data_IF_656103532899
#
_entry.id   IF_656103532899
#
_cell.length_a   1.000
_cell.length_b   1.000
_cell.length_c   1.000
_cell.angle_alpha   90.00
_cell.angle_beta   90.00
_cell.angle_gamma   90.00
#
_symmetry.space_group_name_H-M   'P 1'
#
loop_
_entity.id
_entity.type
_entity.pdbx_description
1 polymer ?
#
# COMPACT_ATOMS: atom_id res chain seq x y z
N UNK A 1 22.13 -18.97 33.87
CA UNK A 1 21.72 -18.65 32.21
C UNK A 1 20.27 -18.08 31.71
N UNK A 2 19.57 -19.05 32.28
CA UNK A 2 17.81 -19.09 31.97
C UNK A 2 17.00 -18.03 32.50
N UNK A 3 17.63 -17.72 33.97
CA UNK A 3 16.86 -16.48 34.29
C UNK A 3 17.07 -14.85 33.70
N UNK A 4 18.66 -14.71 33.10
CA UNK A 4 18.94 -13.46 32.82
C UNK A 4 18.31 -13.49 30.78
N UNK A 5 18.08 -14.43 30.13
CA UNK A 5 17.37 -14.51 28.97
C UNK A 5 15.75 -13.89 29.57
N UNK A 6 15.16 -14.55 30.47
CA UNK A 6 13.88 -14.23 30.76
C UNK A 6 13.53 -12.59 31.27
N UNK A 7 14.87 -12.31 32.32
CA UNK A 7 15.00 -10.66 32.60
C UNK A 7 14.95 -10.26 31.30
N UNK A 8 15.51 -10.39 29.92
CA UNK A 8 15.83 -9.74 29.28
C UNK A 8 14.62 -10.06 27.95
N UNK A 9 14.18 -11.02 27.57
CA UNK A 9 12.34 -11.50 26.97
C UNK A 9 11.72 -9.90 27.64
N UNK A 10 11.37 -10.10 29.55
CA UNK A 10 10.43 -9.36 30.23
C UNK A 10 10.34 -7.98 29.82
N UNK A 11 11.64 -6.97 30.00
CA UNK A 11 11.99 -5.69 28.80
C UNK A 11 11.42 -5.63 27.84
N UNK A 12 12.34 -6.19 26.89
CA UNK A 12 12.10 -6.42 25.47
C UNK A 12 10.21 -6.24 25.19
N UNK A 13 9.63 -7.34 25.74
CA UNK A 13 8.01 -7.48 25.87
C UNK A 13 7.49 -5.80 26.45
N UNK A 14 8.03 -5.51 27.53
CA UNK A 14 7.61 -4.25 28.38
C UNK A 14 7.88 -2.72 27.54
N UNK A 15 8.83 -2.64 26.52
CA UNK A 15 9.09 -1.91 25.28
C UNK A 15 8.38 -1.76 24.26
N UNK A 16 8.52 -3.15 23.93
CA UNK A 16 7.34 -3.84 22.95
C UNK A 16 6.17 -2.80 23.13
N UNK A 17 4.79 -3.32 24.22
CA UNK A 17 3.82 -3.03 24.70
C UNK A 17 4.08 -1.29 24.58
N UNK A 18 4.49 -0.97 25.45
CA UNK A 18 4.81 0.46 25.36
C UNK A 18 5.13 1.29 23.66
N UNK A 19 5.61 0.59 23.26
CA UNK A 19 5.52 1.17 21.53
C UNK A 19 4.39 1.51 20.77
N UNK A 20 3.90 -0.22 21.11
CA UNK A 20 1.99 0.03 20.53
C UNK A 20 1.50 0.88 21.34
N UNK A 21 1.45 0.90 22.00
CA UNK A 21 0.64 2.12 23.16
C UNK A 21 0.43 3.43 22.71
N UNK A 22 1.94 4.14 22.61
CA UNK A 22 2.32 4.85 21.67
C UNK A 22 1.76 5.08 20.41
N UNK A 23 1.86 4.41 19.60
CA UNK A 23 1.70 4.33 18.09
C UNK A 23 0.40 4.31 17.99
N UNK A 24 -0.92 3.84 19.36
CA UNK A 24 -1.75 3.85 19.22
C UNK A 24 -2.34 4.90 19.61
N UNK A 25 -1.87 5.92 20.31
CA UNK A 25 -1.99 7.12 21.05
C UNK A 25 -1.89 8.63 19.89
N UNK A 26 -0.39 8.44 19.24
CA UNK A 26 -0.16 9.34 18.32
C UNK A 26 -1.24 9.30 16.99
N UNK A 27 -2.05 7.66 17.04
CA UNK A 27 -3.07 7.67 15.79
C UNK A 27 -4.40 8.28 16.10
N UNK A 28 -4.67 8.67 17.29
CA UNK A 28 -5.56 9.09 18.36
C UNK A 28 -5.59 10.62 18.36
N UNK A 29 -4.12 11.11 18.59
CA UNK A 29 -4.05 12.06 18.79
C UNK A 29 -4.02 13.16 17.50
N UNK A 30 -3.84 12.54 16.43
CA UNK A 30 -3.50 12.96 14.55
C UNK A 30 -5.15 13.08 14.44
N UNK A 31 -5.68 11.89 14.55
CA UNK A 31 -7.44 11.91 14.52
C UNK A 31 -7.76 13.56 14.86
N UNK A 32 -7.73 13.62 16.07
CA UNK A 32 -8.20 14.39 16.90
C UNK A 32 -8.08 15.76 16.46
N UNK A 33 -6.37 15.98 15.95
CA UNK A 33 -5.83 17.23 15.15
C UNK A 33 -7.03 17.54 14.24
N UNK A 34 -6.87 16.48 13.10
CA UNK A 34 -8.03 16.39 11.96
C UNK A 34 -8.91 17.08 12.73
N UNK A 35 -10.12 16.45 13.15
CA UNK A 35 -11.07 17.13 13.92
C UNK A 35 -11.53 18.26 14.02
N UNK A 36 -10.26 19.31 14.71
CA UNK A 36 -10.22 20.49 15.27
C UNK A 36 -10.43 21.14 14.04
N UNK A 37 -10.40 21.11 13.07
CA UNK A 37 -10.00 21.80 11.86
C UNK A 37 -10.88 21.58 10.55
N UNK A 38 -11.92 20.47 11.32
CA UNK A 38 -13.27 20.37 10.55
C UNK A 38 -12.63 18.97 9.70
N UNK A 39 -11.67 18.78 9.20
CA UNK A 39 -11.45 17.58 8.32
C UNK A 39 -11.97 16.10 8.96
N UNK A 40 -12.24 15.14 8.38
CA UNK A 40 -12.68 13.91 8.90
C UNK A 40 -11.63 13.08 9.44
N UNK A 41 -11.53 12.81 10.32
CA UNK A 41 -10.36 11.66 11.40
C UNK A 41 -10.00 10.97 10.50
N UNK A 42 -9.33 10.44 10.39
CA UNK A 42 -8.43 9.22 9.49
C UNK A 42 -9.14 7.79 10.49
N UNK A 43 -9.77 7.53 8.79
CA UNK A 43 -10.91 6.32 9.62
C UNK A 43 -9.70 4.89 9.04
N UNK A 44 -9.25 4.62 10.00
CA UNK A 44 -8.66 3.15 10.12
C UNK A 44 -9.99 2.80 10.55
N UNK A 45 -10.49 1.85 9.04
CA UNK A 45 -11.71 1.08 9.17
C UNK A 45 -11.51 -0.01 9.76
N UNK A 46 -11.33 -0.28 11.09
CA UNK A 46 -11.62 -1.61 12.02
C UNK A 46 -13.39 -1.37 12.20
N UNK A 47 -13.61 -1.71 11.54
CA UNK A 47 -15.52 -1.95 11.86
C UNK A 47 -15.38 -2.97 12.91
N UNK A 48 -15.47 -2.33 14.67
CA UNK A 48 -15.69 -2.68 15.65
C UNK A 48 -17.17 -2.77 15.54
N UNK A 49 -17.84 -3.95 14.64
CA UNK A 49 -19.45 -3.47 15.16
C UNK A 49 -19.62 -4.01 16.24
N UNK A 50 -19.88 -3.69 17.23
CA UNK A 50 -20.75 -3.57 18.60
C UNK A 50 -21.87 -3.88 18.62
N UNK A 51 -22.27 -5.30 18.00
CA UNK A 51 -23.65 -5.82 17.97
C UNK A 51 -23.47 -6.06 19.48
N UNK A 52 -24.61 -5.96 20.34
CA UNK A 52 -25.04 -6.96 21.60
C UNK A 52 -25.42 -8.07 21.87
N UNK A 53 -24.29 -8.49 22.75
CA UNK A 53 -24.35 -10.08 22.67
C UNK A 53 -25.94 -11.00 22.79
N UNK A 54 -26.32 -11.38 21.56
CA UNK A 54 -27.78 -12.23 22.08
C UNK A 54 -27.36 -13.79 21.60
N UNK A 55 -27.28 -14.19 23.18
CA UNK A 55 -26.90 -15.87 22.79
C UNK A 55 -27.91 -16.38 21.99
N UNK A 56 -27.42 -17.31 20.97
CA UNK A 56 -28.04 -18.07 20.13
C UNK A 56 -27.29 -19.49 20.04
N UNK A 57 -27.53 -20.40 20.51
CA UNK A 57 -27.33 -21.98 20.94
C UNK A 57 -27.22 -22.14 19.79
N UNK A 58 -25.94 -23.49 19.42
CA UNK A 58 -25.56 -24.86 18.89
C UNK A 58 -26.80 -24.82 17.78
N UNK A 59 -26.02 -24.94 16.38
CA UNK A 59 -26.10 -25.16 15.48
C UNK A 59 -24.88 -25.82 14.57
N UNK A 60 -24.38 -26.95 14.11
CA UNK A 60 -23.50 -27.68 13.36
C UNK A 60 -23.45 -27.74 12.22
N UNK A 61 -22.86 -26.70 11.71
CA UNK A 61 -23.31 -26.52 9.71
C UNK A 61 -21.98 -27.33 8.93
N UNK A 62 -22.66 -28.67 8.61
CA UNK A 62 -21.65 -29.26 7.65
C UNK A 62 -21.66 -28.70 6.78
N UNK A 63 -20.74 -28.98 6.22
CA UNK A 63 -20.45 -28.46 4.22
C UNK A 63 -20.29 -27.46 4.28
N UNK A 64 -19.21 -26.13 3.67
CA UNK A 64 -19.09 -25.61 2.54
C UNK A 64 -17.69 -25.71 2.31
N UNK A 65 -17.14 -26.43 1.00
CA UNK A 65 -15.51 -26.11 0.71
C UNK A 65 -15.70 -24.85 0.24
N UNK A 66 -14.34 -23.94 0.61
CA UNK A 66 -13.73 -22.46 0.37
C UNK A 66 -13.90 -22.86 -1.41
N UNK A 67 -14.47 -21.81 -1.91
CA UNK A 67 -14.23 -21.67 -3.35
C UNK A 67 -12.82 -20.93 -3.49
N UNK A 68 -11.86 -21.84 -3.93
CA UNK A 68 -10.76 -21.02 -4.64
C UNK A 68 -10.41 -20.78 -5.60
N UNK A 69 -10.50 -19.61 -5.57
CA UNK A 69 -10.18 -18.27 -6.80
C UNK A 69 -9.28 -18.74 -7.38
N UNK A 70 -9.56 -19.55 -8.95
CA UNK A 70 -8.49 -20.29 -9.45
C UNK A 70 -7.94 -18.76 -10.11
N UNK A 71 -6.52 -18.42 -10.05
CA UNK A 71 -5.88 -17.77 -10.76
C UNK A 71 -5.68 -18.46 -12.06
N UNK A 72 -6.47 -18.00 -13.47
CA UNK A 72 -6.43 -18.84 -14.58
C UNK A 72 -4.92 -17.81 -15.16
N UNK A 73 -3.55 -18.30 -15.17
CA UNK A 73 -2.37 -17.95 -15.60
C UNK A 73 -2.88 -18.51 -17.05
N UNK A 74 -3.17 -17.02 -17.80
CA UNK A 74 -3.35 -16.84 -18.97
C UNK A 74 -1.86 -16.78 -19.29
N UNK A 75 -1.26 -17.60 -19.89
CA UNK A 75 0.26 -18.08 -20.67
C UNK A 75 -0.26 -17.47 -22.28
N UNK A 76 0.06 -16.46 -22.55
CA UNK A 76 0.08 -15.59 -23.95
C UNK A 76 1.62 -16.16 -24.38
N UNK A 77 1.48 -17.21 -25.07
CA UNK A 77 2.61 -17.56 -26.32
C UNK A 77 2.93 -16.48 -26.82
N UNK A 78 3.66 -15.53 -26.56
CA UNK A 78 4.14 -14.89 -27.82
C UNK A 78 5.57 -14.98 -28.36
N UNK A 79 5.88 -14.69 -29.90
CA UNK A 79 7.60 -15.50 -29.88
C UNK A 79 8.46 -13.96 -29.22
N UNK A 80 9.47 -14.89 -28.70
CA UNK A 80 10.44 -13.83 -28.39
C UNK A 80 11.20 -13.63 -29.66
N UNK A 81 11.36 -12.29 -29.86
CA UNK A 81 12.68 -11.04 -30.42
C UNK A 81 12.15 -10.17 -30.86
N UNK A 82 11.98 -8.94 -30.02
CA UNK A 82 12.40 -7.01 -30.17
C UNK A 82 13.37 -7.25 -28.84
N UNK A 83 14.51 -6.65 -29.48
CA UNK A 83 15.36 -6.11 -28.36
C UNK A 83 15.09 -4.87 -27.65
N UNK A 84 14.65 -4.61 -26.94
CA UNK A 84 14.00 -3.68 -25.77
C UNK A 84 14.84 -2.34 -25.97
N UNK A 85 14.26 -1.54 -26.91
CA UNK A 85 14.66 0.06 -27.17
C UNK A 85 15.30 0.57 -26.14
N UNK A 86 16.90 0.49 -26.22
CA UNK A 86 17.48 1.55 -24.98
C UNK A 86 17.16 2.38 -25.25
N UNK A 87 16.09 3.52 -23.73
CA UNK A 87 15.47 4.69 -23.50
C UNK A 87 16.85 5.57 -24.37
N UNK A 88 16.33 6.53 -24.94
CA UNK A 88 17.13 7.76 -25.17
C UNK A 88 16.56 8.56 -23.74
N UNK A 89 18.32 8.64 -23.36
CA UNK A 89 17.90 9.59 -21.81
C UNK A 89 17.66 11.00 -22.31
N UNK A 90 16.72 11.42 -21.84
CA UNK A 90 15.97 12.25 -21.59
C UNK A 90 14.34 12.78 -21.52
N UNK A 91 13.62 12.74 -20.33
CA UNK A 91 12.39 13.51 -19.99
C UNK A 91 11.42 13.20 -20.76
N UNK A 92 11.12 11.95 -21.37
CA UNK A 92 10.20 11.74 -22.18
C UNK A 92 9.77 10.44 -22.29
N UNK A 93 9.50 9.53 -21.27
CA UNK A 93 9.13 8.16 -20.99
C UNK A 93 7.58 8.35 -21.36
N UNK A 94 7.41 7.50 -22.28
CA UNK A 94 5.83 8.02 -22.73
C UNK A 94 5.20 6.30 -22.86
N UNK A 95 4.30 6.46 -21.50
CA UNK A 95 3.54 5.17 -21.32
C UNK A 95 2.41 4.89 -22.48
N UNK A 96 3.01 3.35 -22.75
CA UNK A 96 2.80 2.54 -23.77
C UNK A 96 1.27 2.62 -23.86
N UNK A 97 1.10 2.54 -22.31
CA UNK A 97 -1.02 2.33 -22.53
C UNK A 97 -1.74 3.24 -23.05
N UNK A 98 -1.38 4.48 -22.63
CA UNK A 98 -2.01 5.85 -22.53
C UNK A 98 -1.35 6.99 -23.55
N UNK A 99 -0.21 6.72 -24.18
CA UNK A 99 0.31 7.55 -25.32
C UNK A 99 0.92 8.77 -24.61
N UNK A 100 0.55 9.11 -23.06
CA UNK A 100 1.20 10.09 -22.86
C UNK A 100 2.59 10.24 -21.89
N UNK A 101 3.55 11.35 -22.21
CA UNK A 101 5.01 11.26 -21.71
C UNK A 101 4.58 11.15 -20.08
N UNK A 102 6.24 11.42 -19.70
CA UNK A 102 6.23 11.66 -18.17
C UNK A 102 6.18 10.28 -17.13
N UNK A 103 5.37 9.69 -17.64
CA UNK A 103 5.42 8.15 -16.70
C UNK A 103 5.60 6.81 -17.66
N UNK A 104 5.78 5.76 -17.05
CA UNK A 104 5.36 4.44 -17.16
C UNK A 104 4.61 3.51 -17.04
N UNK A 105 4.21 2.89 -17.64
CA UNK A 105 2.48 2.06 -17.04
C UNK A 105 2.70 1.40 -16.24
N UNK A 106 3.11 1.39 -15.25
CA UNK A 106 3.70 0.92 -13.68
C UNK A 106 2.31 2.11 -12.91
N UNK A 107 2.86 3.71 -13.38
CA UNK A 107 2.10 4.43 -12.36
C UNK A 107 1.59 5.22 -13.42
N UNK A 108 0.64 4.35 -14.67
CA UNK A 108 -0.48 5.22 -15.10
C UNK A 108 -1.42 5.16 -14.48
N UNK A 109 -1.93 4.22 -13.45
CA UNK A 109 -2.77 4.41 -12.31
C UNK A 109 -3.07 5.65 -11.37
N UNK A 110 -1.48 6.18 -10.84
CA UNK A 110 -1.33 6.81 -10.27
C UNK A 110 -1.75 8.54 -11.05
N UNK A 111 -1.05 8.71 -11.82
CA UNK A 111 -1.00 9.84 -13.01
C UNK A 111 -2.39 10.39 -12.88
N UNK A 112 -3.14 8.91 -13.58
CA UNK A 112 -4.57 9.57 -13.52
C UNK A 112 -5.10 9.71 -12.68
N UNK A 113 -4.93 9.01 -11.39
CA UNK A 113 -5.70 10.02 -9.97
C UNK A 113 -5.43 11.27 -9.72
N UNK A 114 -3.83 11.76 -10.06
CA UNK A 114 -3.24 13.03 -9.55
C UNK A 114 -3.90 13.85 -10.72
N UNK A 115 -4.18 13.65 -12.07
CA UNK A 115 -5.15 14.30 -13.14
C UNK A 115 -6.56 14.59 -12.30
N UNK A 116 -7.11 13.68 -11.59
CA UNK A 116 -8.32 14.24 -11.04
C UNK A 116 -8.31 15.36 -9.96
N UNK A 117 -7.39 15.42 -9.20
CA UNK A 117 -6.92 16.11 -8.46
C UNK A 117 -6.84 17.63 -8.64
N UNK A 118 -7.21 18.28 -9.36
CA UNK A 118 -6.60 19.23 -9.98
C UNK A 118 -5.88 20.69 -9.53
N UNK A 119 -4.96 19.74 -9.22
CA UNK A 119 -3.30 20.16 -8.61
C UNK A 119 -3.03 21.05 -9.71
N UNK A 120 -1.86 22.08 -9.37
CA UNK A 120 -0.90 22.92 -9.92
C UNK A 120 0.19 22.38 -10.89
N UNK A 121 -0.06 22.86 -12.10
CA UNK A 121 0.99 21.92 -13.31
C UNK A 121 2.49 21.70 -12.73
N UNK A 122 2.94 23.06 -12.01
CA UNK A 122 3.97 22.98 -11.47
C UNK A 122 4.15 21.46 -10.20
N UNK A 123 3.38 21.20 -9.62
CA UNK A 123 3.00 20.27 -8.76
C UNK A 123 3.27 18.59 -9.11
N UNK A 124 2.20 18.65 -10.31
CA UNK A 124 2.18 17.60 -11.10
C UNK A 124 3.76 17.42 -11.60
N UNK A 125 4.60 18.07 -12.39
CA UNK A 125 5.51 17.94 -12.88
C UNK A 125 6.54 17.41 -11.91
N UNK A 126 6.66 17.82 -10.58
CA UNK A 126 7.21 17.47 -9.76
C UNK A 126 7.40 15.85 -9.49
N UNK A 127 6.19 15.78 -9.74
CA UNK A 127 5.84 14.35 -9.00
C UNK A 127 5.74 12.90 -10.19
N UNK A 128 6.08 13.31 -11.40
CA UNK A 128 5.97 12.31 -12.59
C UNK A 128 7.48 12.64 -12.25
N UNK A 129 8.38 13.55 -12.48
CA UNK A 129 9.95 13.61 -12.11
C UNK A 129 10.52 12.47 -11.45
N UNK A 130 9.71 12.68 -10.03
CA UNK A 130 10.05 11.37 -9.11
C UNK A 130 9.60 9.90 -9.53
N UNK A 131 8.41 9.64 -10.23
CA UNK A 131 7.86 8.56 -10.55
C UNK A 131 8.84 7.86 -12.14
N UNK A 132 10.05 8.90 -12.26
CA UNK A 132 10.86 8.35 -13.36
C UNK A 132 11.86 7.91 -12.34
N UNK A 133 12.89 8.56 -11.26
CA UNK A 133 13.93 8.58 -10.90
C UNK A 133 13.87 7.33 -9.32
N UNK A 134 12.62 6.71 -9.14
CA UNK A 134 12.53 5.57 -8.90
C UNK A 134 12.40 4.20 -9.53
N UNK A 135 12.12 4.29 -11.01
CA UNK A 135 12.49 3.31 -12.18
C UNK A 135 13.09 2.92 -12.69
N UNK A 136 14.46 3.39 -12.51
CA UNK A 136 16.05 3.32 -12.42
C UNK A 136 16.80 2.26 -11.68
N UNK A 137 16.06 2.96 -10.66
CA UNK A 137 17.16 2.55 -9.58
C UNK A 137 16.75 0.81 -8.83
N UNK A 138 15.60 0.13 -9.59
CA UNK A 138 15.58 -1.41 -9.51
C UNK A 138 16.25 -2.31 -9.90
N UNK A 139 17.53 -1.73 -10.56
CA UNK A 139 18.82 -2.97 -11.55
C UNK A 139 19.70 -3.01 -10.97
N UNK A 140 19.83 -2.86 -9.69
CA UNK A 140 21.36 -3.28 -8.52
C UNK A 140 20.86 -4.07 -7.37
N UNK A 141 20.91 -5.42 -8.01
CA UNK A 141 21.18 -6.55 -6.87
C UNK A 141 22.57 -7.32 -7.57
N UNK A 142 23.99 -6.65 -7.22
CA UNK A 142 24.37 -7.74 -6.90
C UNK A 142 24.56 -8.38 -5.48
#
# INVERSE_FOLDING_TARGET
MIQQVAIKVCRQNKMMRQLTKDRNQRRKDLGSFCEQFGLPSCETKIKRRNEPKIHKSSKPSYSKPYRKHRHKFRKSNLPTKNPIPTLPNSNSAVCYKCKKPGHIVRFCKFVKRLNLLNLEDSVVNQLNSLLLETSDSDSNFE
#
